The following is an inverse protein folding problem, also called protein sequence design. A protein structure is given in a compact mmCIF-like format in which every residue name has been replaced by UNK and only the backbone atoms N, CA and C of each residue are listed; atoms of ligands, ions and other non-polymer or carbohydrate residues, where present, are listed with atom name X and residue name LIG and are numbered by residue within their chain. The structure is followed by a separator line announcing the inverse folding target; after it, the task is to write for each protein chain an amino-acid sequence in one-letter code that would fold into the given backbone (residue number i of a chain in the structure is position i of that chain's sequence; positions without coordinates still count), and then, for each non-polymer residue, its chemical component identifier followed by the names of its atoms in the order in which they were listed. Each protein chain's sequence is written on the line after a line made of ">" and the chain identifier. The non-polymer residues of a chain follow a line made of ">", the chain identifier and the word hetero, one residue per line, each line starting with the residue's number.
data_IF_373717156704
#
_entry.id   IF_373717156704
#
_cell.length_a   1.000
_cell.length_b   1.000
_cell.length_c   1.000
_cell.angle_alpha   90.00
_cell.angle_beta   90.00
_cell.angle_gamma   90.00
#
_symmetry.space_group_name_H-M   'P 1'
#
loop_
_entity.id
_entity.type
_entity.pdbx_description
1 polymer ?
#
# COMPACT_ATOMS: atom_id res chain seq x y z
N UNK A 1 6.18 12.04 -8.46
CA UNK A 1 8.19 11.61 -7.78
C UNK A 1 8.80 10.82 -8.67
N UNK A 2 9.88 11.23 -9.58
CA UNK A 2 10.77 10.52 -10.02
C UNK A 2 11.59 9.24 -9.34
N UNK A 3 12.26 8.43 -9.49
CA UNK A 3 13.16 7.31 -9.02
C UNK A 3 14.71 8.03 -9.08
N UNK A 4 14.98 7.65 -7.63
CA UNK A 4 16.61 8.52 -7.72
C UNK A 4 17.54 7.26 -7.58
N UNK A 5 18.72 7.68 -7.63
CA UNK A 5 20.05 6.53 -7.74
C UNK A 5 19.64 5.89 -6.06
N UNK A 6 19.33 6.87 -5.01
CA UNK A 6 19.34 6.08 -3.71
C UNK A 6 18.54 5.13 -3.87
N UNK A 7 17.46 5.33 -4.83
CA UNK A 7 16.20 4.16 -4.80
C UNK A 7 16.60 2.59 -5.15
N UNK A 8 18.18 2.48 -5.86
CA UNK A 8 18.83 1.22 -6.44
C UNK A 8 19.11 0.37 -5.79
N UNK A 9 19.68 0.62 -4.44
CA UNK A 9 20.18 -0.14 -3.33
C UNK A 9 19.07 -0.45 -2.57
N UNK A 10 18.02 0.70 -2.27
CA UNK A 10 16.85 -0.12 -1.41
C UNK A 10 15.93 -0.94 -2.47
N UNK A 11 16.04 -0.82 -3.80
CA UNK A 11 15.19 -1.94 -4.13
C UNK A 11 15.85 -3.21 -4.25
N UNK A 12 16.97 -2.86 -4.70
CA UNK A 12 17.62 -4.45 -4.51
C UNK A 12 17.97 -5.51 -2.96
N UNK A 13 17.72 -4.61 -1.51
CA UNK A 13 17.78 -4.84 -0.44
C UNK A 13 16.20 -5.24 -0.49
N UNK A 14 15.41 -4.99 -0.88
CA UNK A 14 13.88 -5.24 -0.92
C UNK A 14 14.04 -6.81 -1.63
N UNK A 15 14.33 -6.41 -2.70
CA UNK A 15 13.90 -7.76 -3.27
C UNK A 15 14.83 -9.02 -2.62
N UNK A 16 16.04 -9.08 -2.14
CA UNK A 16 16.85 -9.88 -1.56
C UNK A 16 16.09 -10.55 -0.30
N UNK A 17 15.74 -9.25 0.21
CA UNK A 17 15.01 -9.62 1.56
C UNK A 17 13.72 -10.26 1.20
N UNK A 18 12.73 -10.29 0.29
CA UNK A 18 11.88 -10.53 -0.32
C UNK A 18 12.10 -12.66 -0.88
N UNK A 19 13.79 -13.07 -1.77
CA UNK A 19 13.52 -14.12 -2.23
C UNK A 19 14.13 -14.78 -0.43
N UNK A 20 14.95 -14.09 0.03
CA UNK A 20 15.66 -14.80 1.48
C UNK A 20 13.90 -15.09 2.56
N UNK A 21 13.33 -14.47 2.78
CA UNK A 21 11.90 -14.94 3.60
C UNK A 21 10.81 -16.41 3.13
N UNK A 22 11.36 -15.80 2.03
CA UNK A 22 10.46 -17.01 0.93
C UNK A 22 11.04 -18.58 0.84
N UNK A 23 12.12 -18.37 1.40
CA UNK A 23 13.29 -19.78 1.36
C UNK A 23 13.24 -20.29 0.07
N UNK A 24 13.80 -19.38 -1.08
CA UNK A 24 13.80 -20.07 -2.35
C UNK A 24 15.52 -20.55 -2.17
N UNK A 25 15.74 -21.74 -3.01
CA UNK A 25 16.68 -22.19 -3.22
C UNK A 25 18.11 -20.82 -4.07
N UNK A 26 19.43 -20.96 -3.07
CA UNK A 26 20.20 -20.16 -3.69
C UNK A 26 20.92 -19.84 -4.73
N UNK A 27 20.24 -21.09 -5.81
CA UNK A 27 20.55 -20.97 -7.10
C UNK A 27 19.32 -19.82 -8.12
N UNK A 28 18.61 -20.02 -7.45
CA UNK A 28 16.79 -19.15 -8.04
C UNK A 28 17.32 -17.60 -7.03
N UNK A 29 17.87 -17.55 -5.89
CA UNK A 29 18.05 -16.38 -5.22
C UNK A 29 19.09 -15.49 -6.41
N UNK A 30 20.41 -15.71 -6.93
CA UNK A 30 21.25 -15.62 -7.62
C UNK A 30 20.63 -14.92 -8.78
N UNK A 31 19.73 -15.91 -9.75
CA UNK A 31 18.82 -15.67 -10.77
C UNK A 31 17.96 -14.23 -10.63
N UNK A 32 17.48 -14.31 -9.50
CA UNK A 32 16.57 -13.15 -9.32
C UNK A 32 17.40 -12.01 -9.04
N UNK A 33 18.43 -12.11 -8.83
CA UNK A 33 19.39 -11.16 -8.00
C UNK A 33 19.66 -10.34 -9.53
N UNK A 34 20.35 -11.54 -10.48
CA UNK A 34 21.02 -10.84 -11.78
C UNK A 34 19.99 -10.23 -13.02
N UNK A 35 18.62 -10.59 -12.99
CA UNK A 35 17.90 -10.34 -13.73
C UNK A 35 17.49 -8.96 -13.04
N UNK A 36 16.92 -8.88 -11.59
CA UNK A 36 17.13 -7.47 -10.76
C UNK A 36 17.97 -6.28 -11.56
N UNK A 37 19.03 -6.65 -11.24
CA UNK A 37 20.12 -5.80 -11.43
C UNK A 37 19.98 -5.68 -12.85
N UNK A 38 20.18 -6.58 -13.60
CA UNK A 38 19.87 -6.33 -15.54
C UNK A 38 18.71 -5.44 -15.79
N UNK A 39 17.65 -5.40 -14.52
CA UNK A 39 16.47 -4.76 -15.18
C UNK A 39 17.33 -2.72 -14.89
N UNK A 40 17.46 -3.23 -13.55
CA UNK A 40 18.14 -1.57 -12.67
C UNK A 40 18.56 -1.06 -14.06
N UNK A 41 19.86 -1.46 -14.46
CA UNK A 41 20.76 -1.18 -15.38
C UNK A 41 20.02 -0.75 -16.77
N UNK A 42 18.90 -1.02 -17.00
CA UNK A 42 18.41 -0.29 -18.61
C UNK A 42 16.73 -0.10 -18.16
N UNK A 43 16.70 0.00 -16.54
CA UNK A 43 14.84 0.84 -16.61
C UNK A 43 15.16 2.57 -16.99
N UNK A 44 14.14 3.16 -17.18
CA UNK A 44 13.73 4.60 -17.54
C UNK A 44 13.57 4.93 -15.73
N UNK A 45 14.68 5.74 -14.85
CA UNK A 45 14.81 6.71 -14.01
C UNK A 45 13.56 7.77 -14.16
N UNK A 46 12.77 7.96 -14.98
CA UNK A 46 12.09 8.95 -15.25
C UNK A 46 10.52 8.93 -14.46
N UNK A 47 10.35 7.12 -14.60
CA UNK A 47 9.27 7.03 -13.73
C UNK A 47 9.43 7.26 -12.60
N UNK A 48 8.15 7.06 -11.49
CA UNK A 48 7.88 6.92 -10.27
C UNK A 48 8.75 5.90 -9.83
N UNK A 49 9.07 5.60 -8.41
CA UNK A 49 9.44 4.64 -7.87
C UNK A 49 8.47 3.23 -7.85
N UNK A 50 7.17 3.75 -7.14
CA UNK A 50 5.95 2.51 -7.79
C UNK A 50 5.83 2.09 -8.87
N UNK A 51 6.10 2.85 -10.19
CA UNK A 51 5.88 2.21 -11.40
C UNK A 51 7.34 1.09 -11.76
N UNK A 52 8.23 1.27 -11.52
CA UNK A 52 9.40 0.57 -11.34
C UNK A 52 9.02 -0.93 -10.50
N UNK A 53 8.58 -0.56 -9.23
CA UNK A 53 8.56 -1.57 -8.73
C UNK A 53 7.62 -2.50 -9.18
N UNK A 54 6.14 -2.02 -9.59
CA UNK A 54 5.34 -3.02 -10.50
C UNK A 54 6.34 -3.83 -11.39
N UNK A 55 7.13 -2.96 -12.40
CA UNK A 55 7.53 -4.03 -13.24
C UNK A 55 8.34 -5.00 -12.87
N UNK A 56 9.05 -4.48 -12.36
CA UNK A 56 10.15 -6.00 -11.07
C UNK A 56 9.39 -7.07 -10.43
N UNK A 57 8.31 -6.28 -9.77
CA UNK A 57 7.76 -7.32 -9.47
C UNK A 57 6.41 -8.91 -10.19
N UNK A 58 6.11 -7.59 -11.63
CA UNK A 58 5.98 -8.88 -12.51
C UNK A 58 6.89 -9.68 -13.39
N UNK A 59 7.76 -9.22 -13.32
CA UNK A 59 8.95 -10.17 -13.71
C UNK A 59 9.63 -11.26 -12.73
N UNK A 60 9.35 -10.66 -11.13
CA UNK A 60 9.08 -11.85 -10.00
C UNK A 60 8.79 -12.77 -10.21
N UNK A 61 6.90 -12.68 -10.63
CA UNK A 61 6.27 -13.15 -10.45
C UNK A 61 6.34 -14.65 -12.02
N UNK A 62 7.06 -13.76 -12.70
CA UNK A 62 7.30 -15.05 -13.71
C UNK A 62 8.53 -16.11 -13.72
N UNK A 63 9.31 -14.93 -13.28
CA UNK A 63 10.70 -16.01 -12.54
C UNK A 63 9.95 -17.07 -11.60
N UNK A 64 9.39 -16.64 -10.30
CA UNK A 64 8.53 -17.75 -9.70
C UNK A 64 7.70 -18.97 -10.39
N UNK A 65 6.98 -18.73 -11.58
CA UNK A 65 5.71 -19.42 -12.09
C UNK A 65 4.98 -19.11 -10.77
N UNK A 66 4.72 -17.71 -10.06
CA UNK A 66 4.09 -17.66 -9.10
C UNK A 66 3.12 -16.67 -9.31
N UNK A 67 1.95 -16.20 -9.68
CA UNK A 67 0.88 -15.15 -9.40
C UNK A 67 1.08 -14.51 -8.74
N UNK A 68 1.07 -15.10 -7.20
CA UNK A 68 0.54 -14.01 -5.65
C UNK A 68 2.16 -14.92 -4.67
N UNK A 69 3.07 -14.18 -4.91
CA UNK A 69 4.01 -14.84 -4.02
C UNK A 69 4.20 -14.07 -2.93
N UNK A 70 3.43 -13.27 -2.46
CA UNK A 70 2.91 -13.16 -0.85
C UNK A 70 1.54 -13.69 -0.56
N UNK A 71 1.07 -14.38 -1.01
CA UNK A 71 -0.36 -14.94 -0.65
C UNK A 71 -0.09 -15.14 0.86
N UNK A 72 0.96 -15.93 1.29
CA UNK A 72 1.02 -16.40 2.29
C UNK A 72 1.84 -15.38 3.54
N UNK A 73 2.50 -14.31 3.52
CA UNK A 73 2.61 -13.39 4.25
C UNK A 73 1.39 -12.38 4.29
N UNK A 74 0.60 -12.18 3.58
CA UNK A 74 -0.49 -11.09 3.71
C UNK A 74 -1.23 -12.31 4.54
N UNK A 75 -2.14 -12.99 4.37
CA UNK A 75 -2.53 -14.32 5.15
C UNK A 75 -2.24 -14.47 6.62
N UNK A 76 -0.65 -14.23 6.68
CA UNK A 76 -0.35 -14.30 8.20
C UNK A 76 -0.28 -12.90 8.92
N UNK A 77 -0.08 -12.37 8.43
CA UNK A 77 -0.23 -10.35 8.82
C UNK A 77 -1.96 -9.87 9.06
N UNK A 78 -2.41 -10.21 8.34
CA UNK A 78 -3.99 -10.42 8.26
C UNK A 78 -3.98 -10.80 9.60
N UNK A 79 -3.75 -12.04 9.77
CA UNK A 79 -4.38 -12.90 11.28
C UNK A 79 -3.95 -12.60 12.29
N UNK A 80 -2.92 -11.59 12.16
CA UNK A 80 -2.03 -11.50 12.97
C UNK A 80 -2.59 -10.29 13.43
N UNK A 81 -3.30 -9.08 13.10
CA UNK A 81 -4.20 -7.75 12.96
C UNK A 81 -5.48 -7.83 13.60
N UNK A 82 -6.18 -9.54 12.75
CA UNK A 82 -7.26 -9.60 13.42
C UNK A 82 -7.68 -9.84 14.73
N UNK A 83 -6.70 -10.75 15.29
CA UNK A 83 -6.53 -11.44 16.58
C UNK A 83 -6.24 -9.77 17.78
N UNK A 84 -6.19 -8.67 16.73
CA UNK A 84 -6.05 -7.57 17.86
C UNK A 84 -7.22 -6.39 17.30
N UNK A 85 -8.12 -6.98 16.63
CA UNK A 85 -9.23 -5.75 16.15
C UNK A 85 -9.51 -5.37 17.60
N UNK A 86 -10.39 -6.22 18.24
CA UNK A 86 -11.27 -6.24 19.47
C UNK A 86 -10.21 -5.30 20.13
N UNK A 87 -9.38 -5.36 20.76
CA UNK A 87 -8.33 -4.41 21.47
C UNK A 87 -8.55 -3.27 21.02
N UNK A 88 -7.91 -3.00 19.84
CA UNK A 88 -7.59 -1.53 19.42
C UNK A 88 -9.19 -1.01 18.84
N UNK A 89 -10.06 -1.45 18.43
CA UNK A 89 -11.18 -0.62 18.64
C UNK A 89 -11.61 -0.32 20.18
N UNK A 90 -11.77 -1.26 21.28
CA UNK A 90 -11.64 -0.87 22.38
C UNK A 90 -10.99 0.49 22.89
N UNK A 91 -9.61 0.26 22.74
CA UNK A 91 -8.51 1.30 22.48
C UNK A 91 -9.28 2.92 22.10
N UNK A 92 -9.61 3.25 20.83
CA UNK A 92 -10.31 3.93 19.82
C UNK A 92 -11.38 4.41 21.14
N UNK A 93 -12.50 3.34 20.80
CA UNK A 93 -13.80 3.88 21.47
C UNK A 93 -13.77 4.35 23.39
N UNK A 94 -12.72 3.88 23.89
CA UNK A 94 -12.29 4.31 25.69
C UNK A 94 -10.99 5.70 25.70
N UNK A 95 -10.85 6.14 23.88
CA UNK A 95 -9.80 7.04 24.12
C UNK A 95 -10.05 8.37 24.31
N UNK A 96 -9.83 9.45 24.78
CA UNK A 96 -10.06 10.93 25.16
C UNK A 96 -10.70 11.52 23.59
N UNK A 97 -9.71 11.31 22.65
CA UNK A 97 -10.24 11.45 21.14
C UNK A 97 -10.09 10.37 20.28
N UNK A 98 -11.42 10.00 20.06
CA UNK A 98 -11.64 8.75 19.26
C UNK A 98 -11.22 8.76 17.46
N UNK A 99 -11.10 9.78 17.42
CA UNK A 99 -10.57 10.31 15.61
C UNK A 99 -9.54 10.42 16.05
N UNK A 100 -8.57 10.89 16.35
CA UNK A 100 -7.14 10.98 16.79
C UNK A 100 -6.77 9.84 16.69
N UNK A 101 -7.33 8.74 17.71
CA UNK A 101 -6.77 7.84 18.27
C UNK A 101 -6.79 6.67 16.91
N UNK A 102 -7.90 6.84 16.38
CA UNK A 102 -8.54 5.84 14.85
C UNK A 102 -6.97 6.19 13.90
N UNK A 103 -6.87 7.31 14.05
CA UNK A 103 -6.38 8.51 12.71
C UNK A 103 -4.71 7.69 13.02
N UNK A 104 -3.99 7.56 14.30
CA UNK A 104 -3.33 7.37 14.65
C UNK A 104 -2.61 5.94 13.99
N UNK A 105 -3.51 5.19 14.70
CA UNK A 105 -3.74 3.71 14.18
C UNK A 105 -3.62 3.29 12.54
N UNK A 106 -4.51 3.99 12.31
CA UNK A 106 -5.00 3.90 10.92
C UNK A 106 -3.03 4.58 10.18
N UNK A 107 -2.23 5.25 10.59
CA UNK A 107 -0.86 5.38 10.11
C UNK A 107 0.23 4.52 11.02
N UNK A 108 -0.02 3.53 11.70
CA UNK A 108 0.66 2.64 12.81
C UNK A 108 0.96 1.61 11.39
N UNK A 109 -0.43 1.18 11.47
CA UNK A 109 -1.05 0.10 9.94
C UNK A 109 -0.09 0.05 9.03
N UNK A 110 0.21 0.97 8.77
CA UNK A 110 1.17 1.24 7.13
C UNK A 110 2.37 0.59 7.72
N UNK A 111 2.77 0.45 8.97
CA UNK A 111 4.11 -0.37 9.30
C UNK A 111 3.88 -1.76 9.19
N UNK A 112 2.61 -1.91 9.64
CA UNK A 112 1.86 -3.58 10.22
C UNK A 112 0.34 -3.34 9.18
N UNK A 113 0.83 -4.08 8.33
CA UNK A 113 -0.78 -4.31 6.88
C UNK A 113 -1.65 -5.02 7.59
N UNK A 114 -2.66 -4.56 7.10
CA UNK A 114 -4.15 -4.67 7.94
C UNK A 114 -5.07 -5.79 7.47
N UNK A 115 -6.05 -5.93 8.25
CA UNK A 115 -7.13 -6.87 8.17
C UNK A 115 -7.71 -6.74 9.53
N UNK A 116 -9.60 -7.00 9.27
CA UNK A 116 -10.51 -6.95 9.97
C UNK A 116 -11.40 -8.23 9.59
N UNK A 117 -11.76 -9.08 10.99
CA UNK A 117 -12.70 -9.56 11.29
C UNK A 117 -12.88 -9.88 12.68
N UNK A 118 -13.94 -9.35 13.15
CA UNK A 118 -14.76 -9.40 14.46
C UNK A 118 -16.09 -8.61 14.55
N UNK A 119 -17.14 -9.10 14.33
CA UNK A 119 -18.52 -8.52 13.79
C UNK A 119 -18.68 -7.31 14.65
N UNK A 120 -19.64 -5.90 13.91
CA UNK A 120 -20.29 -4.97 15.03
C UNK A 120 -21.59 -5.50 14.59
N UNK A 121 -22.71 -5.02 15.35
CA UNK A 121 -24.09 -5.12 15.50
C UNK A 121 -24.55 -4.54 13.84
N UNK A 122 -25.19 -5.22 12.95
CA UNK A 122 -25.80 -4.94 12.05
C UNK A 122 -27.34 -4.17 11.73
N UNK A 123 -27.36 -2.93 12.76
CA UNK A 123 -28.21 -2.26 12.63
C UNK A 123 -27.74 -0.77 12.88
N UNK A 124 -26.78 -0.54 12.43
CA UNK A 124 -26.13 1.31 12.32
C UNK A 124 -25.45 1.56 10.99
N UNK A 125 -24.83 1.29 9.86
CA UNK A 125 -24.67 1.42 8.93
C UNK A 125 -24.89 0.23 7.70
N UNK A 126 -26.03 -0.15 7.15
CA UNK A 126 -26.78 -0.63 5.70
C UNK A 126 -25.95 0.41 4.83
N UNK A 127 -24.60 0.30 4.40
CA UNK A 127 -23.31 0.72 3.59
C UNK A 127 -23.83 2.39 3.69
N UNK A 128 -22.49 2.70 4.02
CA UNK A 128 -22.45 4.15 4.09
C UNK A 128 -21.89 4.30 2.47
N UNK A 129 -22.55 4.36 1.67
CA UNK A 129 -23.11 4.42 -0.01
C UNK A 129 -22.18 6.05 -0.22
N UNK A 130 -21.40 6.74 0.46
CA UNK A 130 -20.23 7.48 0.29
C UNK A 130 -18.82 6.96 0.41
N UNK A 131 -18.58 5.78 1.56
CA UNK A 131 -17.73 5.38 1.24
C UNK A 131 -16.79 4.57 0.23
N UNK A 132 -15.80 4.57 -0.35
CA UNK A 132 -15.28 3.11 -0.90
C UNK A 132 -13.78 3.12 -0.62
N UNK A 133 -13.48 1.66 -0.86
CA UNK A 133 -11.95 1.24 -0.24
C UNK A 133 -11.47 1.09 -1.77
N UNK A 134 -10.29 1.95 -1.99
CA UNK A 134 -9.98 1.37 -3.18
C UNK A 134 -8.24 0.58 -3.04
N UNK A 135 -8.49 -0.94 -3.68
CA UNK A 135 -7.44 -1.76 -3.61
C UNK A 135 -6.66 -2.17 -4.61
N UNK A 136 -5.97 -2.77 -4.91
CA UNK A 136 -4.84 -3.21 -6.13
C UNK A 136 -5.62 -4.30 -7.24
N UNK A 137 -5.54 -3.68 -8.69
CA UNK A 137 -6.16 -5.03 -9.97
C UNK A 137 -5.37 -5.85 -9.50
N UNK A 138 -4.51 -6.52 -8.83
CA UNK A 138 -3.64 -7.35 -8.96
C UNK A 138 -2.41 -7.74 -7.46
N UNK A 139 -1.96 -8.58 -7.55
CA UNK A 139 -1.02 -9.12 -6.49
C UNK A 139 0.21 -8.44 -5.86
N UNK A 140 0.81 -7.54 -5.26
CA UNK A 140 1.89 -6.64 -5.22
C UNK A 140 2.12 -6.61 -3.87
N UNK A 141 3.24 -7.21 -3.60
CA UNK A 141 4.20 -6.87 -2.03
C UNK A 141 2.93 -7.41 -0.79
N UNK A 142 2.14 -6.12 -0.11
CA UNK A 142 1.66 -6.65 0.99
C UNK A 142 0.55 -5.59 0.64
N UNK A 143 0.16 -4.91 -0.71
CA UNK A 143 -0.92 -4.73 -0.83
C UNK A 143 -2.44 -5.24 -1.04
N UNK A 144 -3.45 -4.87 -0.28
CA UNK A 144 -4.29 -5.29 -0.37
C UNK A 144 -5.04 -5.15 -2.23
N UNK A 145 -5.66 -6.27 -2.66
CA UNK A 145 -6.72 -6.94 -3.48
C UNK A 145 -7.90 -6.76 -3.51
N UNK A 146 -9.07 -7.39 -4.55
CA UNK A 146 -10.16 -7.41 -3.89
C UNK A 146 -9.88 -8.69 -3.05
N UNK A 147 -9.96 -9.51 -3.13
CA UNK A 147 -9.57 -10.82 -2.53
C UNK A 147 -9.51 -10.59 -0.91
N UNK A 148 -8.47 -10.22 -0.53
CA UNK A 148 -8.08 -9.41 0.07
C UNK A 148 -9.19 -8.75 1.16
N UNK A 149 -9.87 -7.64 0.44
CA UNK A 149 -10.65 -6.86 1.37
C UNK A 149 -11.96 -8.16 1.61
N UNK A 150 -12.36 -8.50 0.71
CA UNK A 150 -13.45 -9.29 0.97
C UNK A 150 -13.04 -10.39 2.15
N UNK A 151 -12.15 -10.87 2.34
CA UNK A 151 -11.56 -11.99 3.61
C UNK A 151 -11.79 -11.33 4.79
N UNK A 152 -11.37 -9.70 4.58
CA UNK A 152 -11.73 -9.27 5.87
C UNK A 152 -13.21 -8.51 5.79
N UNK A 153 -14.11 -9.12 5.42
CA UNK A 153 -15.40 -8.42 5.21
C UNK A 153 -15.05 -6.85 5.06
N UNK A 154 -14.51 -5.72 4.20
CA UNK A 154 -14.56 -5.01 4.05
C UNK A 154 -15.12 -4.37 3.31
N UNK A 155 -16.37 -5.07 2.63
CA UNK A 155 -17.47 -5.13 1.30
C UNK A 155 -18.68 -4.70 2.23
N UNK A 156 -18.60 -5.32 3.58
CA UNK A 156 -19.51 -4.78 4.49
C UNK A 156 -19.59 -3.47 5.18
N UNK A 157 -18.23 -2.47 4.71
CA UNK A 157 -18.49 -1.49 5.64
C UNK A 157 -18.81 -0.11 4.63
N UNK A 158 -18.01 -0.70 3.18
CA UNK A 158 -17.80 0.26 1.70
C UNK A 158 -17.80 -0.82 0.58
N UNK A 159 -18.29 -0.11 -0.42
CA UNK A 159 -17.92 -0.91 -1.85
C UNK A 159 -16.53 -0.91 -2.03
N UNK A 160 -16.03 -1.77 -2.47
CA UNK A 160 -14.64 -1.93 -2.37
C UNK A 160 -14.15 -1.86 -4.04
N UNK A 161 -13.39 -1.03 -4.08
CA UNK A 161 -13.32 -0.77 -5.81
C UNK A 161 -11.65 -0.96 -6.23
N UNK A 162 -11.43 -1.06 -7.37
CA UNK A 162 -9.74 -1.28 -7.90
C UNK A 162 -9.07 -0.63 -8.37
N UNK A 163 -7.97 -0.15 -8.10
CA UNK A 163 -7.13 0.36 -9.25
C UNK A 163 -6.87 0.20 -10.67
N UNK A 164 -6.99 -1.13 -11.11
CA UNK A 164 -6.71 -1.76 -12.35
C UNK A 164 -5.43 -1.76 -12.51
N UNK A 165 -4.69 -1.48 -11.60
CA UNK A 165 -3.14 -1.76 -11.53
C UNK A 165 -2.50 -2.78 -10.42
N UNK A 166 -1.38 -3.44 -10.72
CA UNK A 166 -0.41 -3.97 -9.94
C UNK A 166 0.57 -3.53 -9.57
N UNK A 167 0.38 -1.98 -9.26
CA UNK A 167 1.46 -1.53 -8.67
C UNK A 167 1.48 -1.52 -7.46
N UNK A 168 3.07 -1.52 -6.70
CA UNK A 168 2.85 -0.97 -4.88
C UNK A 168 2.49 0.74 -4.61
N UNK A 169 0.72 1.02 -4.81
CA UNK A 169 1.01 2.38 -5.33
C UNK A 169 -0.52 2.69 -6.46
N UNK A 170 -0.66 3.90 -6.52
CA UNK A 170 -1.27 4.27 -7.67
C UNK A 170 -0.45 5.03 -8.65
N UNK A 171 -0.67 4.41 -9.82
CA UNK A 171 0.08 4.89 -11.00
C UNK A 171 -1.19 5.54 -11.44
N UNK A 172 -1.46 7.09 -11.72
CA UNK A 172 -2.52 7.74 -12.42
C UNK A 172 -2.52 7.00 -14.21
N UNK A 173 -1.85 7.32 -14.40
CA UNK A 173 -1.30 6.75 -16.24
C UNK A 173 -2.22 5.68 -16.13
N UNK A 174 -1.68 4.34 -16.06
CA UNK A 174 -2.26 3.26 -15.85
C UNK A 174 -3.37 2.51 -15.15
N UNK A 175 -4.17 3.43 -14.17
CA UNK A 175 -5.51 3.20 -13.57
C UNK A 175 -6.71 3.18 -14.39
N UNK A 176 -7.37 2.53 -13.62
CA UNK A 176 -8.60 2.11 -14.56
C UNK A 176 -9.38 3.68 -14.67
N UNK A 177 -10.44 3.85 -15.66
CA UNK A 177 -11.43 4.91 -15.88
C UNK A 177 -11.94 4.99 -14.65
N UNK A 178 -12.72 3.57 -14.59
CA UNK A 178 -13.37 3.47 -13.28
C UNK A 178 -12.91 4.22 -12.07
N UNK A 179 -11.84 3.65 -11.27
CA UNK A 179 -11.18 4.27 -10.21
C UNK A 179 -10.79 6.07 -10.60
N UNK A 180 -10.70 6.05 -11.89
CA UNK A 180 -9.98 7.63 -11.68
C UNK A 180 -11.78 8.43 -11.66
N UNK A 181 -13.11 7.78 -12.43
CA UNK A 181 -14.02 8.11 -12.29
C UNK A 181 -14.35 8.64 -10.65
N UNK A 182 -14.05 7.56 -9.64
CA UNK A 182 -14.40 7.72 -8.62
C UNK A 182 -13.90 8.05 -7.60
N UNK A 183 -12.61 8.53 -7.92
CA UNK A 183 -11.25 9.65 -7.22
C UNK A 183 -11.44 10.67 -7.57
N UNK A 184 -12.16 11.71 -8.73
CA UNK A 184 -12.55 12.84 -9.28
C UNK A 184 -13.79 13.37 -8.25
N UNK A 185 -14.66 12.16 -7.90
CA UNK A 185 -15.69 12.59 -7.22
C UNK A 185 -16.11 12.12 -6.24
N UNK A 186 -14.50 12.12 -5.35
CA UNK A 186 -14.93 11.98 -3.65
C UNK A 186 -14.61 13.47 -3.64
N UNK A 187 -15.10 13.93 -2.43
CA UNK A 187 -14.63 15.16 -1.53
C UNK A 187 -13.89 14.77 -0.81
N UNK A 188 -13.44 14.04 -0.16
CA UNK A 188 -12.13 13.41 0.58
C UNK A 188 -11.31 11.98 -0.04
N UNK A 189 -10.26 12.76 -0.47
CA UNK A 189 -9.07 11.46 -0.51
C UNK A 189 -8.10 11.18 0.64
N UNK A 190 -8.05 9.77 1.10
CA UNK A 190 -7.30 9.25 1.88
C UNK A 190 -6.28 8.38 1.33
N UNK A 191 -5.13 8.78 1.04
CA UNK A 191 -4.14 7.91 0.61
C UNK A 191 -3.69 7.73 1.29
N UNK A 192 -3.49 5.94 1.97
CA UNK A 192 -2.50 5.36 2.85
C UNK A 192 -1.37 4.50 2.07
N UNK A 193 -0.01 5.14 2.77
CA UNK A 193 1.07 4.70 2.41
C UNK A 193 1.87 5.44 1.28
N UNK A 194 3.13 4.55 1.56
CA UNK A 194 4.56 5.64 0.82
C UNK A 194 4.54 5.78 -0.66
N UNK A 195 3.95 4.42 -1.19
CA UNK A 195 3.92 4.63 -2.74
C UNK A 195 2.83 5.24 -3.03
N UNK A 196 1.43 5.76 -2.47
CA UNK A 196 0.69 6.18 -3.03
C UNK A 196 0.60 8.01 -2.96
N UNK A 197 1.47 8.37 -2.06
CA UNK A 197 1.99 10.00 -2.01
C UNK A 197 3.00 9.81 -3.61
N UNK A 198 3.92 8.94 -3.25
CA UNK A 198 5.05 9.36 -4.90
C UNK A 198 4.18 9.11 -5.99
N UNK A 199 2.95 7.85 -6.15
CA UNK A 199 2.22 8.07 -7.38
C UNK A 199 1.07 9.25 -7.26
N UNK A 200 0.46 9.83 -6.49
CA UNK A 200 -0.64 10.85 -6.27
C UNK A 200 -0.11 11.81 -6.15
N UNK A 201 1.17 12.89 -5.51
CA UNK A 201 1.35 13.47 -5.09
C UNK A 201 1.33 15.02 -6.06
N UNK A 202 1.47 14.59 -7.37
CA UNK A 202 1.24 15.05 -8.21
C UNK A 202 -0.43 15.98 -8.85
N UNK A 203 -1.38 15.46 -8.23
CA UNK A 203 -2.64 15.27 -8.57
C UNK A 203 -3.37 16.87 -7.59
N UNK A 204 -4.31 17.42 -8.78
CA UNK A 204 -4.43 18.60 -8.09
C UNK A 204 -5.83 18.58 -6.91
N UNK A 205 -6.01 17.03 -6.69
CA UNK A 205 -7.83 16.95 -5.89
C UNK A 205 -7.10 16.96 -4.69
N UNK A 206 -7.46 17.24 -3.55
CA UNK A 206 -7.36 17.77 -2.32
C UNK A 206 -7.37 16.20 -1.54
N UNK A 207 -6.20 15.66 -1.33
CA UNK A 207 -5.53 14.44 -0.73
C UNK A 207 -4.93 14.89 0.98
N UNK A 208 -5.46 13.94 1.36
CA UNK A 208 -4.72 13.75 2.95
C UNK A 208 -3.47 12.00 2.47
N UNK A 209 -2.17 11.99 2.63
CA UNK A 209 -1.48 10.98 3.14
C UNK A 209 -1.54 10.67 4.01
N UNK A 210 -1.29 9.60 4.73
CA UNK A 210 -1.56 9.06 5.63
C UNK A 210 -0.56 7.65 5.48
N UNK A 211 1.10 8.10 6.27
CA UNK A 211 2.27 7.07 5.77
C UNK A 211 3.22 7.29 6.77
N UNK A 212 4.06 6.50 6.95
CA UNK A 212 5.17 6.53 7.67
C UNK A 212 6.81 6.54 6.80
N UNK A 213 7.50 8.03 6.67
CA UNK A 213 8.78 8.14 6.14
C UNK A 213 9.36 6.87 6.17
N UNK A 214 9.65 6.32 4.57
CA UNK A 214 10.44 4.84 4.83
C UNK A 214 11.88 5.39 4.53
N UNK A 215 12.24 6.27 3.78
CA UNK A 215 13.52 6.33 3.13
C UNK A 215 13.50 8.14 3.27
N UNK A 216 14.91 8.59 3.15
CA UNK A 216 15.43 9.99 3.37
C UNK A 216 14.93 10.82 2.53
N UNK A 217 14.50 10.64 1.16
CA UNK A 217 13.97 11.09 -0.17
C UNK A 217 12.61 11.77 0.47
N UNK A 218 11.96 11.08 0.70
CA UNK A 218 10.74 11.22 1.01
C UNK A 218 10.18 11.86 2.54
N UNK A 219 11.29 11.66 4.05
CA UNK A 219 11.69 12.44 4.53
C UNK A 219 12.08 13.65 4.60
N UNK A 220 12.82 14.08 3.73
CA UNK A 220 13.62 15.29 3.37
C UNK A 220 11.96 16.37 2.60
N UNK A 221 11.53 16.19 1.47
CA UNK A 221 10.15 16.12 0.90
C UNK A 221 9.09 16.27 1.84
N UNK A 222 8.68 15.60 3.21
CA UNK A 222 7.85 16.12 4.18
C UNK A 222 8.92 16.90 5.28
N UNK A 223 9.92 17.34 4.96
CA UNK A 223 10.74 18.11 6.11
C UNK A 223 10.63 17.03 7.62
N UNK A 224 10.80 16.31 7.53
CA UNK A 224 11.10 15.08 9.15
C UNK A 224 12.06 14.58 8.63
N UNK A 225 12.10 13.76 10.06
CA UNK A 225 13.25 12.20 10.19
C UNK A 225 12.30 11.48 9.51
N UNK A 226 13.34 10.21 8.92
CA UNK A 226 12.75 8.92 8.94
C UNK A 226 12.47 8.38 9.92
N UNK A 227 11.53 7.27 9.49
CA UNK A 227 10.20 7.11 10.79
C UNK A 227 9.20 7.90 11.03
N UNK A 228 9.28 9.00 10.59
CA UNK A 228 8.14 9.65 10.92
C UNK A 228 6.74 9.48 10.95
N UNK A 229 5.71 8.88 11.71
CA UNK A 229 4.14 9.22 11.23
C UNK A 229 3.55 10.31 10.92
N UNK A 230 3.34 10.16 8.79
CA UNK A 230 2.64 11.31 8.72
C UNK A 230 1.47 11.48 8.68
N UNK A 231 0.29 12.68 8.42
CA UNK A 231 -0.99 12.99 8.17
C UNK A 231 -0.41 14.40 7.18
N UNK A 232 -0.21 13.86 5.78
CA UNK A 232 0.19 15.14 5.27
C UNK A 232 -0.84 15.65 4.50
N UNK A 233 -1.45 17.04 3.72
CA UNK A 233 -2.48 17.25 3.01
C UNK A 233 -1.53 18.29 2.15
N UNK A 234 -1.89 18.13 0.99
CA UNK A 234 -1.34 18.61 -0.13
C UNK A 234 -2.31 19.71 -0.55
N UNK A 235 -2.20 20.70 -0.64
CA UNK A 235 -2.94 22.14 -0.86
C UNK A 235 -3.17 23.10 0.46
N UNK A 236 -2.43 22.68 1.50
CA UNK A 236 -2.57 23.78 2.88
C UNK A 236 -1.34 24.44 2.50
N UNK A 237 -1.30 25.64 2.12
CA UNK A 237 -0.17 26.52 2.28
C UNK A 237 -0.57 27.24 4.02
#
# INVERSE_FOLDING_TARGET
>A
MNFAYDCIPCTVQSFLRLIQSNGFPERLQETVLRKVLTFLSEADYSLSPPALARDLHRMLRQILDNPDPYAAIKKKTNGFMLARYAELKKRVENSQDPFQTALRLAVAGNVIDFAAKHLMDVDETINHSRIRFAVRGGPVINDATVDDALEVGLDRLAEVIHTGDDAPGVIWETSSDEFKAHYRKADVIIAKGQGNLEGLSERPEPIFFLFVTKCERVAEMAGVPVGSFMVWRKGAG
#
